data_IF_219564993138
#
_entry.id   IF_219564993138
#
_cell.length_a   1.000
_cell.length_b   1.000
_cell.length_c   1.000
_cell.angle_alpha   90.00
_cell.angle_beta   90.00
_cell.angle_gamma   90.00
#
_symmetry.space_group_name_H-M   'P 1'
#
loop_
_entity.id
_entity.type
_entity.pdbx_description
1 polymer ?
#
# COMPACT_ATOMS: atom_id res chain seq x y z
N UNK A 1 -9.01 13.80 5.81
CA UNK A 1 -9.54 12.74 5.08
C UNK A 1 -8.70 13.33 4.01
N UNK A 2 -7.42 12.50 3.01
CA UNK A 2 -6.80 12.77 2.36
C UNK A 2 -8.20 12.18 0.69
N UNK A 3 -8.34 13.07 -0.45
CA UNK A 3 -8.82 12.22 -1.42
C UNK A 3 -8.24 11.17 -1.85
N UNK A 4 -8.16 10.21 -1.40
CA UNK A 4 -7.42 8.79 -2.33
C UNK A 4 -8.11 8.65 -3.29
N UNK A 5 -7.01 8.43 -4.18
CA UNK A 5 -7.66 8.20 -6.08
C UNK A 5 -8.66 6.95 -5.95
N UNK A 6 -9.13 6.86 -6.96
CA UNK A 6 -9.64 5.41 -7.35
C UNK A 6 -8.51 4.00 -6.56
N UNK A 7 -9.21 3.44 -6.39
CA UNK A 7 -8.55 1.91 -6.16
C UNK A 7 -7.95 2.67 -4.11
N UNK A 8 -7.65 3.68 -3.82
CA UNK A 8 -7.14 3.82 -2.15
C UNK A 8 -7.62 2.64 -1.62
N UNK A 9 -7.17 2.41 -0.46
CA UNK A 9 -7.70 1.66 0.53
C UNK A 9 -8.63 2.40 1.86
N UNK A 10 -9.40 1.97 2.47
CA UNK A 10 -10.01 2.76 3.27
C UNK A 10 -8.86 2.96 4.66
N UNK A 11 -9.21 4.45 5.72
CA UNK A 11 -8.46 4.42 6.52
C UNK A 11 -8.59 3.54 7.85
N UNK A 12 -8.14 3.08 8.64
CA UNK A 12 -8.30 2.66 10.02
C UNK A 12 -9.72 3.33 11.05
N UNK A 13 -9.61 2.86 12.12
CA UNK A 13 -10.62 3.13 12.76
C UNK A 13 -10.44 2.76 14.34
N UNK A 14 -11.12 3.94 15.05
CA UNK A 14 -10.63 4.30 16.41
C UNK A 14 -11.46 3.19 16.86
N UNK A 15 -11.08 2.40 18.06
CA UNK A 15 -11.34 0.96 19.08
C UNK A 15 -12.14 1.48 20.70
N UNK A 16 -11.66 2.79 20.78
CA UNK A 16 -11.76 3.22 21.94
C UNK A 16 -10.65 2.69 22.83
N UNK A 17 -10.33 3.02 24.03
CA UNK A 17 -9.58 2.60 25.05
C UNK A 17 -8.16 1.93 24.34
N UNK A 18 -7.63 2.89 23.77
CA UNK A 18 -6.10 2.28 23.15
C UNK A 18 -5.52 1.72 21.99
N UNK A 19 -6.54 1.32 21.44
CA UNK A 19 -6.23 0.70 19.96
C UNK A 19 -7.20 0.88 19.07
N UNK A 20 -6.23 1.02 17.92
CA UNK A 20 -6.70 1.86 16.39
C UNK A 20 -6.32 0.25 15.84
N UNK A 21 -7.13 0.12 15.03
CA UNK A 21 -7.65 -0.57 13.41
C UNK A 21 -6.08 -0.17 13.07
N UNK A 22 -5.38 -0.94 11.33
CA UNK A 22 -4.85 -0.63 10.74
C UNK A 22 -5.38 -0.08 9.15
N UNK A 23 -5.07 0.60 8.15
CA UNK A 23 -5.62 1.03 7.38
C UNK A 23 -5.40 -0.28 6.55
N UNK A 24 -6.66 0.16 5.01
CA UNK A 24 -6.58 -0.59 4.23
C UNK A 24 -5.57 -0.91 2.74
N UNK A 25 -5.07 -1.90 2.26
CA UNK A 25 -4.12 -1.70 1.01
C UNK A 25 -4.65 -0.90 -0.35
N UNK A 26 -4.06 -0.12 -0.83
CA UNK A 26 -4.50 0.04 -2.57
C UNK A 26 -4.68 -1.40 -3.28
N UNK A 27 -5.57 -0.56 -4.27
CA UNK A 27 -5.90 -1.69 -5.35
C UNK A 27 -5.82 -1.55 -6.50
N UNK A 28 -5.63 -1.91 -7.97
CA UNK A 28 -5.33 -1.94 -9.09
C UNK A 28 -4.33 -3.28 -9.62
N UNK A 29 -5.57 -3.51 -10.92
CA UNK A 29 -5.70 -4.89 -11.40
C UNK A 29 -6.29 -5.99 -10.69
N UNK A 30 -5.76 -6.20 -9.13
CA UNK A 30 -5.97 -6.71 -8.21
C UNK A 30 -6.53 -6.31 -6.93
N UNK A 31 -7.18 -6.84 -6.21
CA UNK A 31 -7.81 -6.29 -4.77
C UNK A 31 -6.49 -5.94 -3.54
N UNK A 32 -6.32 -4.82 -2.90
CA UNK A 32 -5.30 -4.88 -1.87
C UNK A 32 -5.75 -5.83 -0.80
N UNK A 33 -5.24 -5.84 0.66
CA UNK A 33 -5.58 -6.66 1.50
C UNK A 33 -6.34 -5.48 2.48
N UNK A 34 -7.14 -6.09 3.34
CA UNK A 34 -7.51 -5.07 4.72
C UNK A 34 -6.58 -5.49 5.31
N UNK A 35 -7.03 -4.29 6.28
CA UNK A 35 -6.36 -4.33 7.42
C UNK A 35 -6.39 -4.78 8.54
N UNK A 36 -5.94 -4.60 9.83
CA UNK A 36 -5.69 -5.50 10.85
C UNK A 36 -6.66 -5.35 11.35
N UNK A 37 -7.50 -5.61 12.43
CA UNK A 37 -8.49 -5.59 13.17
C UNK A 37 -7.65 -5.13 14.50
N UNK A 38 -8.17 -4.66 15.08
CA UNK A 38 -8.46 -4.15 16.65
C UNK A 38 -8.86 -4.82 17.71
N UNK A 39 -8.39 -6.00 18.62
CA UNK A 39 -9.30 -6.22 19.43
C UNK A 39 -8.93 -5.88 21.02
N UNK A 40 -9.88 -6.09 21.86
CA UNK A 40 -9.90 -5.76 22.90
C UNK A 40 -9.76 -6.20 24.32
N UNK A 41 -9.46 -7.56 23.62
CA UNK A 41 -10.23 -8.50 25.30
C UNK A 41 -11.18 -8.35 26.23
N UNK A 42 -10.24 -8.66 27.23
CA UNK A 42 -10.89 -8.13 28.46
C UNK A 42 -10.94 -7.08 28.63
N UNK A 43 -10.60 -6.00 27.98
CA UNK A 43 -10.20 -4.28 28.55
C UNK A 43 -12.17 -4.04 28.56
N UNK A 44 -12.10 -3.34 29.49
CA UNK A 44 -13.57 -2.50 29.61
C UNK A 44 -13.62 -1.19 29.04
N UNK A 45 -14.30 -0.66 28.38
CA UNK A 45 -14.52 0.27 27.58
C UNK A 45 -13.74 0.67 26.00
N UNK A 46 -13.70 -0.47 25.34
CA UNK A 46 -12.90 -0.53 24.40
C UNK A 46 -13.72 -1.73 23.09
N UNK A 47 -13.52 -0.80 21.98
CA UNK A 47 -14.51 -1.91 20.98
C UNK A 47 -13.19 -1.86 19.97
N UNK A 48 -14.48 -3.60 19.58
CA UNK A 48 -13.49 -4.22 18.56
C UNK A 48 -13.55 -3.44 17.51
N UNK A 49 -12.86 -3.09 16.64
CA UNK A 49 -12.61 -2.42 15.33
C UNK A 49 -12.14 -3.03 14.12
N UNK A 50 -12.93 -3.11 13.03
CA UNK A 50 -12.34 -3.68 11.89
C UNK A 50 -11.39 -2.95 11.42
N UNK A 51 -10.65 -3.37 10.73
CA UNK A 51 -9.42 -2.56 9.54
C UNK A 51 -9.85 -1.96 8.29
N UNK A 52 -9.52 -1.09 7.69
CA UNK A 52 -9.70 -0.87 6.70
C UNK A 52 -10.37 -1.61 5.78
N UNK A 53 -10.71 -1.62 4.65
CA UNK A 53 -10.93 -1.92 3.95
C UNK A 53 -10.23 -1.66 2.54
N UNK A 54 -9.76 -2.97 1.77
CA UNK A 54 -8.74 -2.76 0.86
C UNK A 54 -9.34 -1.49 0.18
N UNK A 55 -8.89 -1.12 -1.52
CA UNK A 55 -9.71 0.14 -2.12
C UNK A 55 -10.41 -0.45 -3.37
N UNK A 56 -10.95 0.24 -3.69
CA UNK A 56 -11.90 -0.30 -4.89
C UNK A 56 -11.01 -0.95 -6.16
N UNK A 57 -11.41 -2.26 -6.62
CA UNK A 57 -10.46 -2.53 -7.74
C UNK A 57 -10.60 -1.68 -8.85
N UNK A 58 -9.65 -0.65 -9.46
CA UNK A 58 -9.25 -0.16 -10.85
C UNK A 58 -8.54 -0.72 -11.63
N UNK A 59 -8.05 0.11 -13.06
CA UNK A 59 -7.68 -0.64 -13.91
C UNK A 59 -7.84 -1.97 -14.52
N UNK A 60 -7.57 -2.30 -15.52
CA UNK A 60 -8.08 -3.15 -16.85
C UNK A 60 -6.74 -3.99 -17.18
N UNK A 61 -6.90 -5.27 -17.43
CA UNK A 61 -5.96 -6.15 -18.06
C UNK A 61 -5.47 -5.91 -19.52
N UNK A 62 -6.42 -5.20 -19.95
CA UNK A 62 -6.13 -4.37 -20.98
C UNK A 62 -5.62 -3.19 -21.71
N UNK A 63 -5.41 -2.56 -20.36
CA UNK A 63 -5.04 -1.00 -19.80
C UNK A 63 -5.57 0.13 -21.01
N UNK A 64 -7.01 -0.02 -21.60
CA UNK A 64 -7.63 1.08 -22.00
C UNK A 64 -7.54 2.11 -21.52
N UNK A 65 -7.43 2.43 -20.46
CA UNK A 65 -6.73 3.54 -19.69
C UNK A 65 -5.05 3.63 -19.05
N UNK A 66 -4.52 4.38 -19.20
CA UNK A 66 -2.98 4.51 -18.31
C UNK A 66 -3.28 4.92 -17.02
N UNK A 67 -3.52 4.61 -15.84
CA UNK A 67 -3.62 5.04 -14.74
C UNK A 67 -2.88 4.40 -13.59
N UNK A 68 -2.44 4.98 -12.31
CA UNK A 68 -1.44 4.63 -11.95
C UNK A 68 -2.07 3.67 -10.40
N UNK A 69 -1.56 2.91 -9.47
CA UNK A 69 -1.89 2.37 -8.73
C UNK A 69 -2.74 3.21 -7.76
N UNK A 70 -3.71 2.75 -6.40
CA UNK A 70 -3.90 2.94 -5.23
C UNK A 70 -3.27 3.15 -4.56
N UNK A 71 -3.38 4.24 -3.32
CA UNK A 71 -2.74 4.50 -2.67
C UNK A 71 -3.28 3.13 -1.10
N UNK A 72 -2.70 3.36 -0.33
CA UNK A 72 -2.62 2.49 1.32
C UNK A 72 -3.50 3.42 1.99
N UNK A 73 -4.22 3.34 2.48
CA UNK A 73 -5.16 3.78 3.62
C UNK A 73 -4.17 4.53 5.02
N UNK A 74 -4.32 5.28 5.42
CA UNK A 74 -3.94 5.73 6.58
C UNK A 74 -4.48 4.98 7.94
N UNK A 75 -3.37 4.84 9.09
CA UNK A 75 -4.21 4.17 10.58
C UNK A 75 -4.98 5.56 11.02
N UNK A 76 -5.61 5.17 11.99
CA UNK A 76 -6.16 6.53 12.85
C UNK A 76 -5.53 6.95 14.02
N UNK A 77 -6.17 8.45 13.35
CA UNK A 77 -5.12 9.38 14.28
C UNK A 77 -5.13 9.69 15.52
N UNK A 78 -4.58 9.19 16.49
CA UNK A 78 -4.58 9.32 17.69
C UNK A 78 -3.73 10.81 18.09
N UNK A 79 -4.71 11.96 18.29
CA UNK A 79 -4.58 13.04 18.40
C UNK A 79 -3.03 13.68 19.23
N UNK A 80 -2.53 12.86 19.85
CA UNK A 80 -0.99 12.77 20.89
C UNK A 80 0.21 12.25 20.39
N UNK A 81 0.25 11.27 18.75
CA UNK A 81 0.85 10.37 18.23
C UNK A 81 1.00 11.25 16.48
N UNK A 82 1.83 11.13 16.34
CA UNK A 82 2.61 11.10 14.89
C UNK A 82 2.34 9.99 14.15
N UNK A 83 1.54 10.14 13.25
CA UNK A 83 1.13 8.31 12.76
C UNK A 83 1.80 8.36 11.36
N UNK A 84 1.93 7.51 10.78
CA UNK A 84 2.81 7.20 9.57
C UNK A 84 1.69 7.40 8.43
N UNK A 85 1.79 7.33 7.15
CA UNK A 85 0.65 7.36 6.11
C UNK A 85 0.82 6.15 5.54
N UNK A 86 -0.46 5.34 5.20
CA UNK A 86 -0.35 4.78 3.88
C UNK A 86 0.39 4.99 2.61
N UNK A 87 1.07 3.86 2.35
CA UNK A 87 1.89 4.12 0.91
C UNK A 87 1.30 4.44 0.04
N UNK A 88 2.15 5.07 -0.73
CA UNK A 88 2.00 5.81 -2.01
C UNK A 88 1.64 4.62 -3.10
N UNK A 89 0.77 5.31 -4.10
CA UNK A 89 0.21 3.46 -5.23
C UNK A 89 1.78 4.56 -6.35
N UNK A 90 1.30 3.38 -6.85
CA UNK A 90 2.52 3.46 -7.89
C UNK A 90 2.55 4.34 -8.93
N UNK A 91 3.29 4.69 -10.22
CA UNK A 91 2.45 5.61 -11.29
C UNK A 91 2.30 4.85 -12.37
N UNK A 92 1.96 5.54 -13.46
CA UNK A 92 2.06 5.10 -14.68
C UNK A 92 2.92 5.28 -15.88
N UNK A 93 3.73 4.26 -16.33
CA UNK A 93 4.41 4.93 -17.57
C UNK A 93 4.09 4.31 -18.93
N UNK A 94 3.97 4.89 -20.25
CA UNK A 94 4.14 4.19 -21.21
C UNK A 94 5.07 4.86 -22.10
N UNK A 95 5.66 4.05 -23.27
CA UNK A 95 6.82 4.10 -23.78
C UNK A 95 6.58 3.66 -25.26
N UNK A 96 6.38 4.23 -26.44
CA UNK A 96 6.61 4.11 -27.69
C UNK A 96 7.69 4.15 -28.54
N UNK A 97 7.76 3.21 -28.97
CA UNK A 97 8.98 3.58 -30.63
C UNK A 97 8.45 2.45 -31.52
N UNK A 98 8.56 3.54 -32.94
CA UNK A 98 7.96 3.17 -34.34
C UNK A 98 9.41 1.65 -34.82
N UNK A 99 10.63 1.84 -34.26
CA UNK A 99 11.27 0.40 -33.85
C UNK A 99 11.52 -0.34 -33.50
N UNK A 100 12.01 -0.21 -31.80
CA UNK A 100 12.54 -1.03 -30.87
C UNK A 100 12.36 -0.36 -29.75
N UNK A 101 12.31 -1.24 -28.74
CA UNK A 101 12.57 -0.78 -27.27
C UNK A 101 13.45 -2.03 -26.25
N UNK A 102 14.20 -1.59 -25.95
CA UNK A 102 15.03 -2.66 -24.75
C UNK A 102 15.19 -2.00 -23.63
N UNK A 103 14.92 -2.89 -22.65
CA UNK A 103 15.57 -2.65 -21.31
C UNK A 103 16.61 -3.52 -21.25
N UNK A 104 17.81 -3.12 -21.15
CA UNK A 104 19.17 -3.51 -20.56
C UNK A 104 19.04 -4.52 -19.68
N UNK A 105 20.27 -5.40 -19.36
CA UNK A 105 20.89 -6.41 -17.89
C UNK A 105 21.30 -4.94 -17.48
N UNK A 106 20.41 -5.40 -16.20
CA UNK A 106 20.76 -4.02 -14.96
C UNK A 106 19.93 -3.02 -14.92
N UNK A 107 19.39 -2.69 -16.28
CA UNK A 107 18.48 -1.57 -16.39
C UNK A 107 16.73 -2.47 -15.63
N UNK A 108 16.43 -0.94 -15.53
CA UNK A 108 15.01 -1.55 -14.94
C UNK A 108 13.66 -0.48 -15.70
N UNK A 109 12.67 -0.48 -15.18
CA UNK A 109 11.38 -0.35 -14.94
C UNK A 109 10.72 -0.64 -14.02
N UNK A 110 10.42 0.51 -13.14
CA UNK A 110 10.12 0.41 -11.43
C UNK A 110 8.27 1.42 -11.67
N UNK A 111 7.51 0.75 -11.47
CA UNK A 111 6.06 1.45 -10.76
C UNK A 111 5.36 1.22 -9.74
N UNK A 112 6.05 0.94 -9.06
CA UNK A 112 5.77 -0.18 -7.94
C UNK A 112 5.50 1.01 -7.04
N UNK A 113 4.03 0.33 -5.87
CA UNK A 113 3.84 0.95 -4.62
C UNK A 113 4.74 1.20 -3.11
N UNK A 114 4.23 2.32 -2.90
CA UNK A 114 5.21 2.17 -1.81
C UNK A 114 4.36 1.80 -0.50
N UNK A 115 5.58 0.99 0.30
CA UNK A 115 5.11 0.58 1.99
C UNK A 115 4.55 1.47 2.38
N UNK A 116 3.29 0.81 3.52
CA UNK A 116 2.72 1.48 4.37
C UNK A 116 3.63 1.88 5.87
N UNK A 117 3.39 2.32 6.76
CA UNK A 117 3.90 2.99 7.78
C UNK A 117 3.15 2.14 8.91
N UNK A 118 4.89 1.42 9.64
CA UNK A 118 4.16 1.19 10.96
C UNK A 118 3.23 1.90 12.01
N UNK A 119 2.52 1.14 12.87
CA UNK A 119 1.78 2.02 13.89
C UNK A 119 2.70 2.38 15.48
N UNK A 120 1.91 3.79 15.24
CA UNK A 120 2.68 4.44 16.69
C UNK A 120 2.36 3.70 17.93
N UNK A 121 3.52 3.69 18.69
CA UNK A 121 3.56 3.70 20.23
C UNK A 121 3.59 4.72 20.87
N UNK A 122 2.53 5.04 21.50
CA UNK A 122 2.91 6.21 22.45
C UNK A 122 1.81 5.91 23.80
N UNK A 123 2.21 6.56 25.07
CA UNK A 123 1.74 6.21 26.02
C UNK A 123 1.18 4.86 26.20
N UNK A 124 -0.05 4.60 26.24
CA UNK A 124 -0.59 3.52 26.11
C UNK A 124 -1.17 3.27 24.99
N UNK A 125 -1.23 3.99 23.90
CA UNK A 125 -1.83 3.57 22.96
C UNK A 125 -1.00 2.77 21.66
N UNK A 126 -1.77 2.16 21.26
CA UNK A 126 -1.37 1.37 19.93
C UNK A 126 -1.77 1.28 19.05
N UNK A 127 -1.05 1.81 18.08
CA UNK A 127 -1.74 2.32 16.31
C UNK A 127 -1.61 0.74 15.61
N UNK A 128 -2.27 1.01 14.74
CA UNK A 128 -2.63 0.06 13.89
C UNK A 128 -1.63 0.44 12.92
N UNK A 129 -0.57 -0.80 12.02
CA UNK A 129 0.27 -0.12 10.56
C UNK A 129 -0.57 0.34 9.28
N UNK A 130 -0.51 0.82 8.68
CA UNK A 130 -0.98 1.58 7.55
C UNK A 130 -0.99 0.75 6.73
N UNK A 131 -2.04 0.79 5.42
CA UNK A 131 -1.72 0.20 4.35
C UNK A 131 -1.01 0.21 3.35
N UNK A 132 -0.06 -1.06 2.73
CA UNK A 132 0.44 0.03 1.67
C UNK A 132 -0.06 0.10 0.35
N UNK A 133 0.73 0.58 -0.89
CA UNK A 133 -0.26 0.99 -1.90
C UNK A 133 0.33 -0.01 -3.28
N UNK A 134 -0.61 -0.09 -3.78
CA UNK A 134 -0.74 -0.75 -4.98
C UNK A 134 0.25 -0.42 -6.25
N UNK A 135 1.11 -1.28 -6.57
CA UNK A 135 1.83 -0.98 -8.11
C UNK A 135 0.54 -0.06 -9.28
N UNK A 136 1.54 0.21 -9.94
CA UNK A 136 0.42 0.56 -11.22
C UNK A 136 0.81 0.61 -12.32
N UNK A 137 0.96 0.81 -13.86
CA UNK A 137 0.89 0.60 -14.86
C UNK A 137 2.15 0.85 -15.56
N UNK A 138 2.76 -0.30 -16.30
CA UNK A 138 3.59 0.15 -17.39
C UNK A 138 3.47 -0.50 -19.05
N UNK A 139 3.33 0.45 -19.69
CA UNK A 139 2.79 -0.41 -21.29
C UNK A 139 3.92 0.33 -22.21
N UNK A 140 4.30 -0.86 -22.77
CA UNK A 140 5.40 -0.55 -23.86
C UNK A 140 4.46 -0.81 -25.22
N UNK A 141 5.13 -0.44 -26.11
CA UNK A 141 4.52 -0.12 -27.32
C UNK A 141 5.70 -0.08 -28.64
N UNK A 142 6.05 -1.39 -29.39
CA UNK A 142 7.04 -1.24 -30.27
C UNK A 142 6.87 -2.75 -31.04
N UNK A 143 7.59 -2.24 -32.48
CA UNK A 143 7.32 -3.45 -33.37
C UNK A 143 8.33 -4.80 -32.95
N UNK A 144 9.66 -4.36 -31.65
CA UNK A 144 10.10 -5.34 -31.31
C UNK A 144 10.42 -4.89 -30.02
N UNK A 145 10.48 -5.46 -28.62
CA UNK A 145 10.92 -5.39 -27.69
C UNK A 145 11.72 -6.26 -26.74
N UNK A 146 12.80 -6.03 -26.39
CA UNK A 146 13.56 -6.68 -25.69
C UNK A 146 13.84 -6.47 -24.00
N UNK A 147 13.52 -7.11 -23.47
CA UNK A 147 13.90 -6.92 -21.80
C UNK A 147 14.36 -8.26 -20.99
N UNK A 148 16.08 -7.49 -20.63
CA UNK A 148 17.09 -8.12 -20.56
C UNK A 148 17.24 -7.61 -18.60
N UNK A 149 16.50 -6.49 -18.58
CA UNK A 149 16.41 -5.97 -17.38
C UNK A 149 14.89 -6.53 -16.65
N UNK A 150 14.87 -5.79 -15.56
CA UNK A 150 13.21 -5.74 -14.67
C UNK A 150 12.78 -4.39 -15.29
N UNK A 151 11.09 -5.53 -15.31
CA UNK A 151 10.32 -4.54 -15.46
C UNK A 151 9.21 -4.87 -14.69
N UNK A 152 8.51 -4.09 -13.43
CA UNK A 152 8.06 -4.07 -12.03
C UNK A 152 6.85 -3.35 -11.93
N UNK A 153 5.65 -3.77 -11.67
CA UNK A 153 4.58 -3.41 -11.06
C UNK A 153 3.93 -4.01 -9.73
N UNK A 154 4.82 -4.04 -8.75
CA UNK A 154 4.50 -4.72 -7.31
C UNK A 154 3.95 -3.42 -6.31
N UNK A 155 2.82 -3.69 -5.69
CA UNK A 155 2.57 -3.16 -4.45
C UNK A 155 3.14 -3.52 -3.64
N UNK A 156 3.63 -2.51 -2.99
CA UNK A 156 3.82 -1.89 -1.36
C UNK A 156 2.93 -3.14 -0.25
N UNK A 157 3.91 -3.83 0.86
CA UNK A 157 3.97 -4.28 2.57
C UNK A 157 2.99 -3.14 2.98
N UNK A 158 2.04 -3.78 3.64
CA UNK A 158 1.86 -3.12 4.75
C UNK A 158 2.38 -2.77 6.01
N UNK A 159 2.20 -1.59 6.82
CA UNK A 159 2.98 -1.59 8.10
C UNK A 159 2.66 -2.76 9.17
N UNK A 160 3.34 -3.16 10.15
CA UNK A 160 2.87 -3.85 11.30
C UNK A 160 2.14 -3.21 12.65
N UNK A 161 1.95 -3.32 13.20
CA UNK A 161 1.02 -3.09 14.29
C UNK A 161 1.66 -2.68 15.36
N UNK A 162 1.69 -1.57 16.61
CA UNK A 162 2.66 -1.84 17.62
C UNK A 162 2.44 -2.71 18.65
N UNK A 163 3.32 -2.70 19.08
CA UNK A 163 3.20 -3.70 20.31
C UNK A 163 3.94 -3.11 21.69
N UNK A 164 3.79 -3.64 22.89
CA UNK A 164 3.42 -3.48 24.21
C UNK A 164 4.32 -2.17 24.45
N UNK A 165 5.70 -2.29 23.58
CA UNK A 165 6.82 -1.69 24.05
C UNK A 165 7.26 -0.89 22.89
N UNK A 166 7.02 -1.32 21.39
CA UNK A 166 7.48 -0.89 20.22
C UNK A 166 6.53 -0.54 19.46
N UNK A 167 6.72 0.96 18.94
CA UNK A 167 6.62 0.69 16.88
C UNK A 167 6.15 -0.32 16.33
N UNK A 168 5.69 -0.52 15.50
CA UNK A 168 5.42 -1.58 14.60
C UNK A 168 6.53 -0.65 13.32
N UNK A 169 6.94 -1.98 13.08
CA UNK A 169 7.88 -1.79 11.18
C UNK A 169 7.12 -1.23 10.43
N UNK A 170 8.01 -0.58 9.57
CA UNK A 170 6.73 -0.21 7.81
C UNK A 170 7.16 -0.99 6.97
N UNK A 171 6.34 -1.77 6.38
CA UNK A 171 5.93 -2.29 4.84
C UNK A 171 7.32 -2.08 4.04
N UNK A 172 7.50 -3.15 3.53
CA UNK A 172 8.49 -2.68 2.14
C UNK A 172 7.84 -1.88 0.90
N UNK A 173 8.92 -1.34 0.24
CA UNK A 173 7.95 -0.84 -1.33
C UNK A 173 8.10 -1.84 -2.02
N UNK A 174 7.40 -1.75 -2.89
CA UNK A 174 6.79 -2.50 -4.18
C UNK A 174 8.07 -2.35 -5.42
N UNK A 175 9.37 -2.99 -5.31
CA UNK A 175 10.88 -2.79 -6.15
C UNK A 175 11.02 -3.86 -6.79
N UNK A 176 11.72 -4.74 -7.80
CA UNK A 176 12.42 -4.89 -8.28
C UNK A 176 13.39 -5.88 -7.38
N UNK A 177 13.15 -7.05 -7.43
CA UNK A 177 13.81 -8.11 -6.64
C UNK A 177 13.17 -8.38 -5.10
N UNK A 178 12.53 -7.86 -4.81
CA UNK A 178 11.44 -8.33 -3.71
C UNK A 178 10.52 -9.55 -4.12
N UNK A 179 10.35 -10.62 -3.41
CA UNK A 179 9.18 -11.87 -3.24
C UNK A 179 8.13 -10.18 -2.71
N UNK A 180 7.01 -10.78 -3.05
CA UNK A 180 5.62 -9.66 -3.22
C UNK A 180 5.50 -9.41 -1.41
N UNK A 181 5.84 -8.08 -1.12
CA UNK A 181 6.14 -7.64 -0.26
C UNK A 181 4.73 -8.22 1.07
N UNK A 182 5.23 -9.06 2.01
CA UNK A 182 4.01 -9.47 2.83
C UNK A 182 4.24 -8.81 3.96
N UNK A 183 2.85 -8.02 4.57
CA UNK A 183 2.77 -7.30 5.51
C UNK A 183 2.41 -8.81 6.67
#
# INVERSE_FOLDING_TARGET
GSSLGDGAGADGIHGGAWRDSGGGGGSFGGPGARGGDATCGVIVDCDDTAGGQPGVLHGDEVLTSLVGGGGGGDAHDISSCAQDRGGAGGGAVQLYSAVSLGVATGGGLDSGGGGGGGGAHCYNNYGGGTGGGSGGAIYLQAPDIDVLGAVVANGGGGGGSSGDVTAGGPGDDGGPGGAAAGG
#
